data_IF_448522315185
#
_entry.id   IF_448522315185
#
_cell.length_a   1.000
_cell.length_b   1.000
_cell.length_c   1.000
_cell.angle_alpha   90.00
_cell.angle_beta   90.00
_cell.angle_gamma   90.00
#
_symmetry.space_group_name_H-M   'P 1'
#
loop_
_entity.id
_entity.type
_entity.pdbx_description
1 polymer ?
#
# COMPACT_ATOMS: atom_id res chain seq x y z
N UNK A 1 -3.70 -13.79 -19.68
CA UNK A 1 -2.56 -13.82 -19.14
C UNK A 1 -2.54 -14.60 -18.21
N UNK A 2 -2.16 -15.42 -17.23
CA UNK A 2 -2.76 -16.17 -15.94
C UNK A 2 -1.03 -15.98 -15.25
N UNK A 3 -1.90 -15.06 -13.49
CA UNK A 3 -0.88 -15.07 -12.78
C UNK A 3 -1.23 -16.28 -12.00
N UNK A 4 0.28 -17.15 -11.85
CA UNK A 4 0.94 -18.34 -10.95
C UNK A 4 1.06 -18.29 -9.98
N UNK A 5 1.03 -19.15 -8.94
CA UNK A 5 1.62 -19.12 -7.82
C UNK A 5 3.29 -19.17 -7.66
N UNK A 6 3.51 -19.77 -9.06
CA UNK A 6 5.71 -19.50 -9.39
C UNK A 6 5.88 -18.16 -9.46
N UNK A 7 4.84 -17.45 -10.52
CA UNK A 7 5.05 -15.72 -10.77
C UNK A 7 5.30 -15.23 -9.30
N UNK A 8 4.44 -15.84 -8.96
CA UNK A 8 4.27 -14.65 -7.65
C UNK A 8 5.53 -14.98 -6.48
N UNK A 9 6.28 -16.28 -6.10
CA UNK A 9 7.17 -16.84 -5.75
C UNK A 9 8.75 -16.61 -6.12
N UNK A 10 8.34 -16.44 -7.74
CA UNK A 10 9.80 -15.53 -8.29
C UNK A 10 9.61 -14.05 -8.14
N UNK A 11 8.65 -13.52 -7.83
CA UNK A 11 8.68 -11.70 -7.60
C UNK A 11 8.95 -11.52 -5.95
N UNK A 12 8.17 -11.93 -5.06
CA UNK A 12 8.40 -12.09 -3.82
C UNK A 12 8.42 -13.67 -3.17
N UNK A 13 9.70 -14.26 -3.26
CA UNK A 13 10.01 -15.17 -2.44
C UNK A 13 9.40 -15.57 -0.79
N UNK A 14 9.53 -13.96 0.19
CA UNK A 14 9.06 -14.14 0.96
C UNK A 14 7.52 -14.85 1.26
N UNK A 15 6.57 -14.53 -0.10
CA UNK A 15 5.53 -14.95 0.09
C UNK A 15 5.02 -15.99 0.67
N UNK A 16 6.05 -17.08 0.01
CA UNK A 16 5.89 -18.22 0.52
C UNK A 16 4.72 -19.21 0.51
N UNK A 17 4.25 -20.05 0.97
CA UNK A 17 3.02 -21.04 0.75
C UNK A 17 1.37 -19.81 0.62
N UNK A 18 1.70 -18.44 0.69
CA UNK A 18 0.51 -17.63 0.42
C UNK A 18 0.47 -17.54 -1.00
N UNK A 19 1.87 -17.77 -1.83
CA UNK A 19 1.32 -17.14 -2.98
C UNK A 19 0.56 -17.89 -4.08
N UNK A 20 -0.10 -18.80 -3.63
CA UNK A 20 -1.14 -19.40 -4.18
C UNK A 20 -2.35 -19.03 -4.13
N UNK A 21 -2.75 -18.21 -2.96
CA UNK A 21 -3.82 -17.34 -2.35
C UNK A 21 -3.94 -15.66 -3.17
N UNK A 22 -2.56 -15.23 -3.06
CA UNK A 22 -2.07 -14.17 -3.70
C UNK A 22 -2.82 -14.13 -5.22
N UNK A 23 -2.10 -15.20 -6.45
CA UNK A 23 -2.28 -15.22 -7.18
C UNK A 23 -3.91 -15.38 -7.90
N UNK A 24 -4.50 -15.92 -6.97
CA UNK A 24 -5.65 -16.74 -6.83
C UNK A 24 -6.71 -15.25 -6.57
N UNK A 25 -6.32 -14.42 -5.47
CA UNK A 25 -6.71 -12.85 -5.17
C UNK A 25 -6.65 -12.28 -6.67
N UNK A 26 -5.52 -12.00 -7.41
CA UNK A 26 -5.48 -11.00 -8.26
C UNK A 26 -5.58 -11.14 -9.52
N UNK A 27 -5.56 -12.79 -9.86
CA UNK A 27 -6.56 -12.96 -11.10
C UNK A 27 -7.51 -11.87 -11.69
N UNK A 28 -8.97 -12.46 -10.81
CA UNK A 28 -10.25 -11.44 -11.24
C UNK A 28 -9.88 -9.91 -11.06
N UNK A 29 -8.89 -9.72 -10.29
CA UNK A 29 -8.83 -7.90 -10.33
C UNK A 29 -7.85 -7.38 -11.41
N UNK A 30 -7.00 -7.91 -12.21
CA UNK A 30 -6.20 -7.65 -12.63
C UNK A 30 -7.02 -7.47 -14.39
N UNK A 31 -7.91 -8.68 -14.59
CA UNK A 31 -8.89 -8.66 -15.42
C UNK A 31 -9.77 -7.58 -15.65
N UNK A 32 -10.57 -7.59 -14.52
CA UNK A 32 -11.47 -6.49 -14.28
C UNK A 32 -11.07 -4.72 -14.73
N UNK A 33 -9.66 -4.53 -14.12
CA UNK A 33 -8.82 -3.02 -14.16
C UNK A 33 -8.34 -2.96 -16.06
N UNK A 34 -8.40 -4.33 -16.47
CA UNK A 34 -7.74 -4.71 -17.99
C UNK A 34 -6.24 -4.56 -17.89
N UNK A 35 -5.00 -5.02 -16.37
CA UNK A 35 -4.07 -5.30 -16.53
C UNK A 35 -3.56 -6.66 -16.91
N UNK A 36 -3.99 -6.97 -18.33
CA UNK A 36 -4.04 -8.12 -18.59
C UNK A 36 -3.06 -8.49 -20.14
N UNK A 37 -2.50 -7.50 -19.93
CA UNK A 37 -1.24 -7.77 -21.03
C UNK A 37 0.00 -7.80 -19.95
N UNK A 38 0.97 -8.54 -21.05
CA UNK A 38 2.52 -8.98 -20.75
C UNK A 38 3.13 -7.77 -19.87
N UNK A 39 2.88 -6.29 -20.77
CA UNK A 39 3.75 -5.15 -20.14
C UNK A 39 3.17 -4.85 -19.14
N UNK A 40 1.50 -4.54 -19.03
CA UNK A 40 0.75 -4.19 -17.95
C UNK A 40 1.41 -5.43 -16.32
N UNK A 41 1.02 -6.36 -16.40
CA UNK A 41 1.16 -6.96 -15.49
C UNK A 41 3.08 -6.97 -14.92
N UNK A 42 4.01 -6.65 -15.55
CA UNK A 42 4.82 -6.76 -15.40
C UNK A 42 5.60 -5.62 -14.89
N UNK A 43 4.89 -4.10 -15.35
CA UNK A 43 4.68 -3.35 -14.46
C UNK A 43 3.85 -3.24 -12.92
N UNK A 44 2.47 -3.41 -12.88
CA UNK A 44 1.61 -3.75 -12.04
C UNK A 44 2.44 -4.61 -10.88
N UNK A 45 2.80 -5.72 -10.95
CA UNK A 45 2.86 -6.90 -10.14
C UNK A 45 4.25 -5.74 -9.34
N UNK A 46 5.32 -6.09 -9.42
CA UNK A 46 6.36 -5.33 -8.82
C UNK A 46 5.96 -3.76 -8.13
N UNK A 47 5.35 -3.49 -8.38
CA UNK A 47 4.50 -2.39 -7.39
C UNK A 47 3.76 -2.36 -6.79
N UNK A 48 3.16 -3.02 -6.69
CA UNK A 48 2.31 -3.95 -5.47
C UNK A 48 3.02 -5.18 -4.51
N UNK A 49 4.15 -5.60 -5.25
CA UNK A 49 5.15 -6.14 -4.57
C UNK A 49 6.11 -5.43 -3.53
N UNK A 50 6.43 -4.72 -3.98
CA UNK A 50 7.56 -3.41 -3.46
C UNK A 50 6.65 -2.64 -2.11
N UNK A 51 5.42 -2.36 -2.46
CA UNK A 51 4.60 -1.27 -1.53
C UNK A 51 4.22 -2.54 -0.38
N UNK A 52 3.68 -3.52 -0.74
CA UNK A 52 3.00 -4.40 0.55
C UNK A 52 4.39 -5.50 1.07
N UNK A 53 5.18 -5.23 0.75
CA UNK A 53 6.78 -6.37 1.32
C UNK A 53 6.45 -7.81 1.23
N UNK A 54 6.22 -7.78 -0.99
CA UNK A 54 5.93 -8.80 -1.05
C UNK A 54 4.77 -9.57 -0.89
N UNK A 55 3.33 -8.92 -1.19
CA UNK A 55 2.37 -9.28 -0.49
C UNK A 55 1.91 -9.58 0.71
N UNK A 56 3.13 -9.14 1.38
CA UNK A 56 2.75 -9.85 2.71
C UNK A 56 2.40 -8.53 3.83
N UNK A 57 2.08 -7.18 3.82
CA UNK A 57 1.74 -6.26 4.31
C UNK A 57 0.44 -6.17 3.79
N UNK A 58 -1.02 -6.50 4.67
CA UNK A 58 -2.72 -5.67 4.27
C UNK A 58 -3.07 -4.68 5.20
N UNK A 59 -2.62 -4.63 6.07
CA UNK A 59 -2.85 -3.56 7.19
C UNK A 59 -1.56 -3.22 7.78
N UNK A 60 -1.72 -1.49 8.02
CA UNK A 60 -0.52 -0.74 8.42
C UNK A 60 -0.42 -2.08 10.11
N UNK A 61 0.97 -1.91 10.66
CA UNK A 61 1.22 -1.91 11.84
C UNK A 61 1.81 -0.57 12.66
N UNK A 62 1.14 -0.24 13.23
CA UNK A 62 1.53 1.24 14.32
C UNK A 62 2.53 0.57 15.65
N UNK A 63 3.13 -0.94 15.58
CA UNK A 63 3.81 -1.27 17.00
C UNK A 63 5.45 -0.54 17.05
N UNK A 64 5.26 1.07 16.86
CA UNK A 64 6.50 1.64 17.31
C UNK A 64 7.27 1.82 18.27
N UNK A 65 8.47 1.59 18.82
CA UNK A 65 8.84 1.95 19.89
C UNK A 65 9.22 3.71 19.89
N UNK A 66 9.35 4.03 21.37
CA UNK A 66 9.30 5.96 21.20
C UNK A 66 9.48 6.67 20.11
N UNK A 67 10.98 6.42 19.89
CA UNK A 67 11.92 7.36 19.39
C UNK A 67 11.58 6.49 18.02
N UNK A 68 10.92 5.84 17.04
CA UNK A 68 10.33 5.25 15.99
C UNK A 68 9.26 6.30 15.53
N UNK A 69 8.38 6.68 16.95
CA UNK A 69 7.02 7.39 16.73
C UNK A 69 7.72 8.88 16.58
N UNK A 70 8.58 9.49 17.17
CA UNK A 70 8.98 10.56 17.08
C UNK A 70 9.73 10.81 16.02
N UNK A 71 10.52 9.87 15.37
CA UNK A 71 11.23 10.47 13.60
C UNK A 71 9.95 9.89 12.40
N UNK A 72 9.10 9.07 12.90
CA UNK A 72 8.05 8.71 12.07
C UNK A 72 6.69 9.95 11.70
N UNK A 73 6.66 10.19 12.74
CA UNK A 73 5.20 11.14 12.56
C UNK A 73 5.73 12.74 12.59
N UNK A 74 6.70 13.17 13.67
CA UNK A 74 7.48 14.38 13.82
C UNK A 74 7.86 14.63 12.33
N UNK A 75 7.97 16.24 11.75
CA UNK A 75 8.72 16.99 11.07
C UNK A 75 9.08 17.94 11.47
N UNK A 76 10.60 18.84 10.93
CA UNK A 76 10.87 19.84 11.24
C UNK A 76 9.60 20.88 11.81
N UNK A 77 8.23 20.88 10.54
CA UNK A 77 7.79 22.01 10.60
C UNK A 77 5.83 21.64 11.65
N UNK A 78 5.92 20.37 11.64
CA UNK A 78 4.84 19.37 12.31
C UNK A 78 5.35 18.62 13.07
N UNK A 79 5.10 18.50 14.87
CA UNK A 79 4.97 18.12 15.72
C UNK A 79 3.64 17.05 16.47
N UNK A 80 3.36 15.81 15.87
CA UNK A 80 2.29 14.95 16.26
C UNK A 80 2.32 14.81 17.39
N UNK A 81 3.39 14.37 17.80
CA UNK A 81 3.91 13.37 19.40
C UNK A 81 4.64 14.24 20.35
N UNK A 82 4.50 14.58 21.20
CA UNK A 82 5.80 15.29 22.55
C UNK A 82 6.41 13.63 22.77
N UNK A 83 7.74 14.08 23.18
CA UNK A 83 8.48 13.05 23.90
C UNK A 83 7.59 11.70 24.82
N UNK A 84 6.71 12.82 25.50
CA UNK A 84 6.32 12.47 26.82
C UNK A 84 4.98 11.05 26.13
N UNK A 85 4.12 11.74 25.54
CA UNK A 85 3.30 11.00 24.21
C UNK A 85 4.07 9.73 23.79
N UNK A 86 4.61 10.11 23.17
CA UNK A 86 5.55 8.71 22.61
C UNK A 86 6.36 7.70 23.68
N UNK A 87 6.16 7.99 25.06
CA UNK A 87 7.05 6.95 25.75
C UNK A 87 5.61 6.53 26.07
N UNK A 88 4.40 7.25 26.20
CA UNK A 88 3.40 6.21 26.65
C UNK A 88 3.08 5.76 26.07
N UNK A 89 2.41 6.02 24.67
CA UNK A 89 1.77 4.96 23.75
C UNK A 89 2.98 4.11 23.01
N UNK A 90 3.95 4.05 22.66
CA UNK A 90 4.77 3.13 21.90
C UNK A 90 5.58 2.02 22.98
N UNK A 91 5.20 0.84 22.30
CA UNK A 91 5.92 -0.08 22.40
C UNK A 91 7.59 -0.24 23.60
N UNK A 92 7.90 -0.27 24.59
CA UNK A 92 8.66 -0.51 25.74
C UNK A 92 8.93 -1.50 26.07
N UNK A 93 9.71 -1.61 26.59
CA UNK A 93 10.01 -2.77 27.73
C UNK A 93 8.84 -3.27 28.79
N UNK A 94 7.91 -2.48 28.86
CA UNK A 94 7.35 -2.75 30.22
C UNK A 94 5.73 -2.96 29.51
N UNK A 95 5.43 -2.58 28.47
CA UNK A 95 4.04 -2.00 27.96
C UNK A 95 4.29 -2.31 26.33
N UNK A 96 3.32 -2.99 25.91
CA UNK A 96 2.96 -2.99 24.27
C UNK A 96 3.08 -1.46 23.26
N UNK A 97 2.77 -1.12 22.54
CA UNK A 97 2.12 -0.18 21.82
C UNK A 97 0.67 0.21 21.82
N UNK A 98 -0.01 1.59 21.97
CA UNK A 98 -1.02 1.48 21.87
C UNK A 98 -1.73 1.94 20.60
N UNK A 99 -1.25 0.83 19.50
CA UNK A 99 -1.70 1.08 17.88
C UNK A 99 -2.56 2.11 17.80
N UNK A 100 -3.53 2.04 18.15
CA UNK A 100 -4.96 2.68 18.41
C UNK A 100 -5.04 4.23 18.67
N UNK A 101 -4.21 4.55 19.51
CA UNK A 101 -4.10 5.41 19.91
C UNK A 101 -2.75 6.50 19.01
N UNK A 102 -2.10 5.49 18.90
CA UNK A 102 -0.79 5.91 17.65
C UNK A 102 -1.61 6.58 16.57
N UNK A 103 -1.97 5.84 15.84
CA UNK A 103 -2.61 5.81 14.68
C UNK A 103 -3.48 7.16 14.26
N UNK A 104 -4.33 7.32 15.62
CA UNK A 104 -5.68 8.16 15.73
C UNK A 104 -4.72 9.78 15.90
N UNK A 105 -3.58 9.98 16.58
CA UNK A 105 -3.19 10.84 16.65
C UNK A 105 -2.04 11.05 15.76
N UNK A 106 -1.61 10.37 14.93
CA UNK A 106 -0.85 10.08 13.65
C UNK A 106 -1.68 10.72 12.16
N UNK A 107 -2.70 10.62 12.10
CA UNK A 107 -3.33 10.60 11.34
C UNK A 107 -4.40 11.81 11.39
N UNK A 108 -5.05 12.58 12.83
CA UNK A 108 -5.63 13.76 12.85
C UNK A 108 -5.73 14.83 12.22
N UNK A 109 -6.81 15.00 11.19
CA UNK A 109 -7.02 16.29 10.95
C UNK A 109 -6.28 15.87 9.55
N UNK A 110 -6.54 14.46 8.83
CA UNK A 110 -5.54 14.75 7.45
C UNK A 110 -6.55 13.49 6.52
N UNK A 111 -5.87 13.50 5.11
CA UNK A 111 -6.59 12.96 4.25
C UNK A 111 -8.37 12.56 4.94
N UNK A 112 -9.01 13.62 5.26
CA UNK A 112 -10.65 13.68 5.28
C UNK A 112 -10.97 13.15 7.06
N UNK A 113 -9.62 12.74 7.60
CA UNK A 113 -10.04 11.89 9.20
C UNK A 113 -10.73 13.39 9.65
N UNK A 114 -11.30 13.03 11.01
CA UNK A 114 -11.66 13.81 12.11
C UNK A 114 -10.21 14.10 13.21
N UNK A 115 -10.65 15.06 13.95
CA UNK A 115 -9.06 14.94 15.16
C UNK A 115 -9.12 13.42 15.61
N UNK A 116 -8.37 13.63 16.53
CA UNK A 116 -7.73 12.00 17.13
C UNK A 116 -9.04 11.84 17.80
N UNK A 117 -9.88 12.44 18.47
CA UNK A 117 -11.04 11.44 19.53
C UNK A 117 -12.02 10.71 18.22
N UNK A 118 -11.81 11.16 16.51
CA UNK A 118 -13.11 10.83 16.14
C UNK A 118 -12.71 9.47 16.03
N UNK A 119 -11.78 8.52 16.30
CA UNK A 119 -11.14 7.59 15.97
C UNK A 119 -10.83 7.03 14.70
N UNK A 120 -10.64 8.19 13.71
CA UNK A 120 -10.88 7.91 11.93
C UNK A 120 -9.35 7.64 11.80
N UNK A 121 -8.38 7.55 12.23
CA UNK A 121 -6.33 7.00 12.37
C UNK A 121 -6.59 6.17 12.38
N UNK A 122 -7.29 5.25 13.37
CA UNK A 122 -7.01 3.89 13.54
C UNK A 122 -8.14 3.11 12.48
N UNK A 123 -9.55 3.68 12.26
CA UNK A 123 -10.60 2.80 11.56
C UNK A 123 -9.91 2.86 10.16
N UNK A 124 -9.54 4.02 9.34
CA UNK A 124 -9.18 4.03 8.54
C UNK A 124 -7.57 4.15 8.05
N UNK A 125 -6.35 3.87 9.08
CA UNK A 125 -5.16 3.05 8.61
C UNK A 125 -4.78 2.39 7.26
N UNK A 126 -3.17 2.25 6.71
CA UNK A 126 -3.33 2.40 5.86
C UNK A 126 -3.87 0.20 5.60
N UNK A 127 -4.59 0.25 4.34
CA UNK A 127 -5.03 -0.64 4.17
C UNK A 127 -4.76 -1.30 2.71
N UNK A 128 -4.70 -3.09 2.27
CA UNK A 128 -4.66 -3.10 1.13
C UNK A 128 -3.26 -3.42 1.22
N UNK A 129 -3.31 -3.64 -0.35
CA UNK A 129 -1.17 -3.89 -0.82
C UNK A 129 -0.95 -2.85 -1.18
N UNK A 130 -1.44 -1.94 -1.72
CA UNK A 130 -1.11 -0.46 -1.61
C UNK A 130 -1.44 0.90 -0.59
N UNK A 131 -1.98 -0.35 0.78
CA UNK A 131 -1.61 0.81 1.74
C UNK A 131 -3.09 2.07 1.44
N UNK A 132 -3.69 2.10 0.91
CA UNK A 132 -4.91 2.73 1.03
C UNK A 132 -5.34 3.61 2.66
N UNK A 133 -4.66 4.76 2.64
CA UNK A 133 -4.45 5.42 4.00
C UNK A 133 -5.81 6.63 4.33
N UNK A 134 -6.36 7.11 5.03
CA UNK A 134 -7.32 7.73 5.36
C UNK A 134 -8.99 7.77 4.90
N UNK A 135 -9.95 8.52 5.29
CA UNK A 135 -10.99 8.63 5.17
C UNK A 135 -12.12 8.59 4.00
N UNK A 136 -10.94 9.88 3.01
CA UNK A 136 -11.09 10.06 1.88
C UNK A 136 -11.20 8.80 0.34
N UNK A 137 -9.63 8.39 1.08
CA UNK A 137 -9.44 7.12 0.08
C UNK A 137 -10.15 5.78 0.44
N UNK A 138 -10.19 5.52 2.34
CA UNK A 138 -11.29 4.50 1.98
C UNK A 138 -12.60 4.83 1.74
N UNK A 139 -13.56 5.89 1.55
CA UNK A 139 -14.76 6.21 1.38
C UNK A 139 -14.75 6.08 -0.57
N UNK A 140 -13.47 6.44 -0.92
CA UNK A 140 -13.97 6.71 -2.38
C UNK A 140 -13.50 5.30 -2.88
N UNK A 141 -12.62 4.30 -2.56
CA UNK A 141 -12.95 2.84 -2.85
C UNK A 141 -14.16 2.30 -1.90
N UNK A 142 -14.30 2.63 -1.21
CA UNK A 142 -15.63 1.97 -0.85
C UNK A 142 -17.47 2.18 -1.73
N UNK A 143 -17.10 3.29 -2.16
CA UNK A 143 -18.21 4.02 -2.93
C UNK A 143 -18.08 3.02 -4.24
N UNK A 144 -16.87 3.23 -5.21
CA UNK A 144 -16.72 2.52 -5.98
C UNK A 144 -16.75 1.01 -5.99
N UNK A 145 -16.46 0.12 -4.81
CA UNK A 145 -16.89 -1.59 -4.64
C UNK A 145 -18.49 -1.58 -4.54
N UNK A 146 -19.01 -0.10 -4.18
CA UNK A 146 -20.32 -0.66 -3.01
C UNK A 146 -20.32 -1.42 -1.36
N UNK A 147 -19.18 -0.79 -1.28
CA UNK A 147 -19.12 -1.25 0.43
C UNK A 147 -19.30 0.01 1.18
N UNK A 148 -20.23 -1.06 2.66
CA UNK A 148 -20.45 0.08 3.47
C UNK A 148 -19.26 0.99 4.07
N UNK A 149 -19.25 2.07 4.41
CA UNK A 149 -17.79 2.86 4.86
C UNK A 149 -16.95 2.32 5.88
N UNK A 150 -17.95 1.57 7.10
CA UNK A 150 -17.93 1.39 8.38
C UNK A 150 -16.89 -0.05 8.02
N UNK A 151 -17.28 -0.80 7.05
CA UNK A 151 -15.83 -2.00 6.53
C UNK A 151 -15.12 -2.38 5.84
N UNK A 152 -14.96 -1.14 5.36
CA UNK A 152 -13.75 -1.10 3.88
C UNK A 152 -12.87 -1.51 4.36
N UNK A 153 -12.05 -0.63 5.75
CA UNK A 153 -10.78 -1.08 6.15
C UNK A 153 -10.75 -2.40 7.02
N UNK A 154 -11.58 -3.25 7.00
CA UNK A 154 -11.70 -4.59 7.12
C UNK A 154 -11.64 -5.64 5.72
N UNK A 155 -12.45 -5.26 5.08
CA UNK A 155 -12.08 -5.55 3.72
C UNK A 155 -10.63 -5.44 2.99
N UNK A 156 -9.89 -3.86 3.13
CA UNK A 156 -8.83 -4.04 2.51
C UNK A 156 -7.86 -5.19 3.49
N UNK A 157 -8.26 -5.63 4.36
CA UNK A 157 -7.65 -6.38 5.15
C UNK A 157 -7.06 -8.05 4.54
N UNK A 158 -8.52 -8.30 2.96
CA UNK A 158 -8.51 -9.72 3.13
C UNK A 158 -7.61 -9.88 1.86
N UNK A 159 -7.56 -10.67 1.32
CA UNK A 159 -6.83 -11.09 -0.07
C UNK A 159 -7.36 -10.36 -0.93
N UNK A 160 -8.80 -10.88 -1.29
CA UNK A 160 -9.51 -10.39 -2.08
C UNK A 160 -9.29 -8.54 -1.95
N UNK A 161 -9.96 -7.91 -1.28
CA UNK A 161 -10.25 -6.55 -0.68
C UNK A 161 -8.87 -6.17 -1.53
N UNK A 162 -7.27 -6.37 -0.92
CA UNK A 162 -6.21 -5.89 -1.14
C UNK A 162 -5.74 -5.90 -2.62
N UNK A 163 -6.21 -7.01 -3.26
CA UNK A 163 -5.89 -7.08 -4.63
C UNK A 163 -6.95 -6.49 -5.54
N UNK A 164 -8.06 -6.00 -5.31
CA UNK A 164 -9.16 -5.36 -5.84
C UNK A 164 -8.80 -4.05 -5.99
N UNK A 165 -8.23 -3.40 -4.64
CA UNK A 165 -7.86 -2.14 -4.26
C UNK A 165 -6.69 -1.80 -4.75
N UNK A 166 -5.49 -2.67 -4.81
CA UNK A 166 -4.40 -2.68 -5.33
C UNK A 166 -5.00 -2.05 -7.35
N UNK A 167 -5.37 -2.90 -7.54
CA UNK A 167 -6.29 -3.21 -9.23
C UNK A 167 -7.05 -1.74 -9.55
N UNK A 168 -7.83 -1.43 -8.58
CA UNK A 168 -8.64 -0.17 -8.26
C UNK A 168 -7.61 1.34 -8.68
N UNK A 169 -6.88 1.34 -7.69
CA UNK A 169 -5.65 2.62 -7.32
C UNK A 169 -4.94 2.34 -8.79
N UNK A 170 -4.42 1.37 -9.09
CA UNK A 170 -4.07 1.82 -10.84
C UNK A 170 -4.92 2.13 -11.75
N UNK A 171 -6.07 2.02 -12.05
CA UNK A 171 -7.27 2.56 -13.10
C UNK A 171 -7.16 3.42 -12.30
N UNK A 172 -7.30 4.29 -11.31
CA UNK A 172 -7.67 5.45 -11.26
C UNK A 172 -6.55 6.69 -11.46
N UNK A 173 -5.65 6.19 -11.20
CA UNK A 173 -4.08 6.81 -11.59
C UNK A 173 -4.05 6.60 -12.71
N UNK A 174 -4.52 6.17 -13.91
CA UNK A 174 -4.30 5.51 -15.19
C UNK A 174 -2.56 4.78 -15.45
N UNK A 175 -2.61 4.15 -14.78
CA UNK A 175 -0.97 3.49 -14.74
C UNK A 175 -0.61 2.85 -15.71
N UNK A 176 -1.73 1.91 -16.40
CA UNK A 176 -1.99 1.82 -17.87
C UNK A 176 -1.02 1.81 -18.81
N UNK A 177 -1.60 3.97 -19.01
CA UNK A 177 -0.52 4.29 -19.69
C UNK A 177 0.95 4.15 -19.79
N UNK A 178 2.07 4.09 -18.99
CA UNK A 178 3.37 4.30 -18.37
C UNK A 178 3.78 2.61 -18.78
N UNK A 179 2.93 1.76 -18.22
CA UNK A 179 2.86 0.54 -18.68
C UNK A 179 3.06 -0.13 -19.74
N UNK A 180 2.53 0.38 -20.93
CA UNK A 180 2.36 -0.10 -22.29
C UNK A 180 3.11 0.75 -23.26
N UNK A 181 4.06 1.59 -22.86
CA UNK A 181 4.86 2.40 -23.06
C UNK A 181 6.03 2.01 -22.15
N UNK A 182 6.46 1.05 -21.41
CA UNK A 182 7.15 0.56 -20.71
C UNK A 182 8.06 1.69 -20.17
N UNK A 183 7.41 2.82 -19.13
CA UNK A 183 7.93 3.53 -18.49
C UNK A 183 7.87 3.09 -17.18
N UNK A 184 9.11 2.31 -16.64
CA UNK A 184 9.04 2.21 -15.09
C UNK A 184 9.04 3.44 -14.43
N UNK A 185 9.73 4.23 -14.66
CA UNK A 185 9.94 5.38 -14.18
C UNK A 185 8.57 6.37 -13.66
N UNK A 186 7.89 6.49 -14.72
CA UNK A 186 6.70 7.03 -14.92
C UNK A 186 5.68 6.28 -13.88
N UNK A 187 5.62 4.76 -14.03
CA UNK A 187 4.51 3.74 -13.19
C UNK A 187 5.39 4.36 -11.79
N UNK A 188 6.50 4.42 -11.07
CA UNK A 188 7.51 4.24 -9.92
C UNK A 188 6.96 5.55 -9.33
N UNK A 189 7.21 7.32 -10.06
CA UNK A 189 6.41 8.37 -9.18
C UNK A 189 5.14 8.08 -9.22
N UNK A 190 4.29 8.13 -10.40
CA UNK A 190 2.73 7.80 -9.88
C UNK A 190 2.63 7.23 -8.96
N UNK A 191 3.10 5.95 -8.84
CA UNK A 191 2.62 4.88 -7.42
C UNK A 191 2.91 5.85 -5.87
N UNK A 192 4.48 6.63 -6.05
CA UNK A 192 5.24 6.96 -4.88
C UNK A 192 4.92 8.40 -4.68
N UNK A 193 4.93 8.48 -5.80
CA UNK A 193 4.83 10.31 -5.65
C UNK A 193 3.58 11.07 -5.90
N UNK A 194 2.68 10.19 -6.41
CA UNK A 194 1.63 10.87 -6.99
C UNK A 194 1.03 11.07 -8.35
N UNK A 195 2.62 11.34 -8.90
CA UNK A 195 2.51 12.22 -10.63
C UNK A 195 3.70 11.88 -11.06
N UNK A 196 3.76 12.11 -12.66
CA UNK A 196 4.99 11.71 -12.83
C UNK A 196 6.25 12.74 -12.90
N UNK A 197 7.21 13.22 -12.63
CA UNK A 197 8.01 13.90 -12.62
C UNK A 197 9.13 14.05 -13.81
N UNK A 198 10.60 15.06 -13.74
CA UNK A 198 10.92 15.04 -14.77
C UNK A 198 12.66 14.57 -14.18
N UNK A 199 12.80 14.14 -13.16
CA UNK A 199 13.59 13.78 -12.61
C UNK A 199 13.37 11.76 -12.60
N UNK A 200 14.84 11.58 -12.88
CA UNK A 200 14.77 10.10 -12.97
C UNK A 200 15.16 9.26 -11.99
N UNK A 201 14.08 8.33 -11.41
CA UNK A 201 14.25 7.24 -10.06
C UNK A 201 14.68 8.08 -8.83
N UNK A 202 13.23 9.29 -8.75
CA UNK A 202 13.20 10.19 -7.53
C UNK A 202 12.23 9.86 -6.88
N UNK A 203 11.55 8.66 -7.22
CA UNK A 203 10.53 7.69 -6.61
C UNK A 203 11.34 6.89 -5.76
N UNK A 204 10.64 6.85 -4.44
CA UNK A 204 11.26 6.12 -3.01
C UNK A 204 11.52 4.83 -3.87
N UNK A 205 12.72 3.68 -3.20
CA UNK A 205 13.08 2.68 -3.58
C UNK A 205 13.04 2.50 -5.30
N UNK A 206 13.02 3.17 -5.78
CA UNK A 206 13.15 3.60 -7.76
C UNK A 206 13.94 2.27 -8.16
N UNK A 207 15.57 2.18 -7.48
CA UNK A 207 16.09 1.20 -7.74
C UNK A 207 15.44 -0.27 -7.46
N UNK A 208 15.07 -0.41 -6.30
CA UNK A 208 14.41 -1.87 -5.95
C UNK A 208 12.72 -2.21 -7.24
N UNK A 209 12.36 -1.01 -7.51
CA UNK A 209 11.24 -1.54 -8.06
C UNK A 209 11.48 -1.28 -9.50
N UNK A 210 12.74 -1.16 -10.53
CA UNK A 210 13.36 -1.34 -11.15
C UNK A 210 13.75 -2.99 -11.22
N UNK A 211 14.53 -3.32 -10.48
CA UNK A 211 14.79 -4.93 -10.60
C UNK A 211 14.08 -5.61 -10.24
N UNK A 212 12.57 -5.54 -9.08
CA UNK A 212 11.47 -6.40 -9.28
C UNK A 212 10.73 -6.57 -10.70
N UNK A 213 11.03 -5.15 -11.25
CA UNK A 213 10.15 -4.97 -12.51
C UNK A 213 11.19 -6.04 -14.00
N UNK A 214 12.40 -5.91 -13.92
CA UNK A 214 13.42 -6.87 -14.92
C UNK A 214 13.22 -8.32 -14.09
N UNK A 215 13.19 -8.68 -13.21
CA UNK A 215 12.88 -10.42 -12.44
C UNK A 215 11.50 -10.72 -12.76
N UNK A 216 10.50 -9.56 -12.79
CA UNK A 216 9.10 -9.61 -13.39
C UNK A 216 8.76 -10.61 -14.84
N UNK A 217 9.90 -9.29 -15.62
CA UNK A 217 9.85 -9.75 -17.13
C UNK A 217 10.69 -10.92 -17.65
N UNK A 218 11.30 -11.52 -16.85
CA UNK A 218 11.81 -13.04 -17.19
C UNK A 218 10.90 -14.17 -16.84
N UNK A 219 9.92 -13.54 -15.89
CA UNK A 219 8.91 -14.96 -15.14
C UNK A 219 7.59 -14.96 -16.16
N UNK A 220 6.91 -13.82 -16.68
CA UNK A 220 5.67 -13.35 -17.40
C UNK A 220 6.22 -13.34 -18.63
N UNK A 221 5.51 -14.58 -18.94
CA UNK A 221 5.35 -15.06 -20.27
C UNK A 221 4.32 -14.55 -21.32
#
# INVERSE_FOLDING_TARGET
MRISAEVIRRIAPQCGTSAAAVAAALAPAVERFGINTRLRLIHFLPQVAHESGGFMRKRENLNYKPEAILVTFNTAKVKRFTPAQAEQYGRTATHAADQQTIANIAYANRMGNGDAKSGDGWRTRGGGWMQLTGTTNHNACADFFGIHRDVVGEWLGTDAGAALSAAWFWHVNNLNRFADMDDVDGVSDCVNIGRKTLAIGDAIGYQERRFLTDQTRKVVA
#
